data_IF_790699543499
#
_entry.id   IF_790699543499
#
_cell.length_a   1.000
_cell.length_b   1.000
_cell.length_c   1.000
_cell.angle_alpha   90.00
_cell.angle_beta   90.00
_cell.angle_gamma   90.00
#
_symmetry.space_group_name_H-M   'P 1'
#
loop_
_entity.id
_entity.type
_entity.pdbx_description
1 polymer ?
#
# COMPACT_ATOMS: atom_id res chain seq x y z
N UNK A 1 -34.03 25.04 13.91
CA UNK A 1 -33.57 23.84 14.80
C UNK A 1 -32.75 23.71 14.21
N UNK A 2 -31.32 23.90 14.47
CA UNK A 2 -30.38 23.74 14.41
C UNK A 2 -30.16 22.33 15.84
N UNK A 3 -29.99 20.89 15.75
CA UNK A 3 -30.03 20.17 16.29
C UNK A 3 -28.54 19.58 16.58
N UNK A 4 -27.85 20.55 17.20
CA UNK A 4 -26.76 20.28 17.94
C UNK A 4 -26.38 19.10 18.09
N UNK A 5 -25.50 17.77 17.13
CA UNK A 5 -25.39 16.59 17.27
C UNK A 5 -23.94 17.02 17.82
N UNK A 6 -24.03 16.82 19.23
CA UNK A 6 -22.86 16.45 20.19
C UNK A 6 -22.00 15.83 18.66
N UNK A 7 -20.72 16.44 17.72
CA UNK A 7 -19.33 15.76 17.66
C UNK A 7 -19.31 14.47 18.41
N UNK A 8 -19.13 13.19 18.42
CA UNK A 8 -18.15 12.23 18.86
C UNK A 8 -17.44 12.52 19.36
N UNK A 9 -16.68 12.18 20.47
CA UNK A 9 -15.84 12.75 21.19
C UNK A 9 -14.40 11.96 20.70
N UNK A 10 -13.42 12.51 20.85
CA UNK A 10 -12.04 11.57 20.00
C UNK A 10 -11.37 10.44 21.37
N UNK A 11 -11.82 9.11 21.13
CA UNK A 11 -11.16 7.96 22.30
C UNK A 11 -9.85 7.85 21.91
N UNK A 12 -8.61 8.03 22.84
CA UNK A 12 -7.57 7.79 22.78
C UNK A 12 -7.42 6.58 23.87
N UNK A 13 -8.32 5.92 24.29
CA UNK A 13 -7.94 4.71 24.95
C UNK A 13 -9.03 3.75 25.31
N UNK A 14 -9.14 2.74 24.13
CA UNK A 14 -9.96 2.29 24.14
C UNK A 14 -10.67 0.91 25.25
N UNK A 15 -10.05 0.96 26.38
CA UNK A 15 -10.54 0.18 27.69
C UNK A 15 -11.48 1.33 28.02
N UNK A 16 -12.07 2.43 27.58
CA UNK A 16 -13.04 2.90 28.19
C UNK A 16 -14.63 2.22 27.14
N UNK A 17 -14.33 1.65 26.02
CA UNK A 17 -15.65 1.35 25.46
C UNK A 17 -16.06 -0.04 26.16
N UNK A 18 -15.50 -0.67 26.65
CA UNK A 18 -15.47 -2.31 26.88
C UNK A 18 -15.03 -3.21 26.01
N UNK A 19 -14.82 -4.48 26.45
CA UNK A 19 -14.01 -5.68 25.51
C UNK A 19 -15.45 -5.71 24.33
N UNK A 20 -16.42 -6.11 24.00
CA UNK A 20 -17.54 -5.96 23.12
C UNK A 20 -17.41 -5.16 21.58
N UNK A 21 -17.78 -3.39 22.11
CA UNK A 21 -17.48 -2.77 21.28
C UNK A 21 -15.71 -2.47 20.58
N UNK A 22 -14.76 -2.97 21.48
CA UNK A 22 -12.83 -2.86 20.99
C UNK A 22 -12.83 -4.01 19.95
N UNK A 23 -13.59 -5.63 20.84
CA UNK A 23 -13.77 -6.30 18.84
C UNK A 23 -14.08 -6.07 17.94
N UNK A 24 -15.63 -5.60 17.50
CA UNK A 24 -15.92 -5.18 16.73
C UNK A 24 -15.15 -3.94 16.53
N UNK A 25 -14.57 -3.15 16.67
CA UNK A 25 -13.48 -1.99 15.98
C UNK A 25 -12.12 -2.84 15.21
N UNK A 26 -11.79 -3.64 16.05
CA UNK A 26 -10.70 -4.79 15.28
C UNK A 26 -10.86 -5.61 14.44
N UNK A 27 -12.28 -5.88 14.41
CA UNK A 27 -13.36 -6.82 13.03
C UNK A 27 -13.05 -5.64 11.89
N UNK A 28 -13.65 -3.84 12.26
CA UNK A 28 -13.63 -3.05 11.26
C UNK A 28 -12.78 -2.70 10.56
N UNK A 29 -11.09 -2.83 11.07
CA UNK A 29 -10.08 -2.35 10.63
C UNK A 29 -10.05 -3.55 9.81
N UNK A 30 -9.83 -5.07 10.24
CA UNK A 30 -9.40 -6.11 9.85
C UNK A 30 -10.24 -5.89 8.08
N UNK A 31 -11.55 -6.07 8.53
CA UNK A 31 -12.21 -5.71 7.26
C UNK A 31 -11.94 -4.57 6.05
N UNK A 32 -11.55 -3.49 6.65
CA UNK A 32 -11.08 -2.67 5.96
C UNK A 32 -9.67 -2.70 5.19
N UNK A 33 -8.22 -3.41 5.87
CA UNK A 33 -7.60 -3.77 5.26
C UNK A 33 -7.37 -5.42 4.25
N UNK A 34 -8.93 -5.56 4.51
CA UNK A 34 -8.72 -6.74 4.06
C UNK A 34 -9.42 -6.66 2.27
N UNK A 35 -9.54 -6.45 2.12
CA UNK A 35 -10.12 -5.95 0.08
C UNK A 35 -8.36 -5.57 -0.27
N UNK A 36 -7.98 -4.75 0.34
CA UNK A 36 -6.36 -4.42 -0.09
C UNK A 36 -5.51 -5.45 -0.41
N UNK A 37 -5.25 -5.68 1.19
CA UNK A 37 -3.75 -7.18 2.01
C UNK A 37 -4.12 -8.28 0.89
N UNK A 38 -5.39 -8.76 0.09
CA UNK A 38 -5.57 -10.37 -0.31
C UNK A 38 -5.45 -9.48 -1.74
N UNK A 39 -5.60 -8.58 -2.55
CA UNK A 39 -5.57 -8.48 -3.77
C UNK A 39 -4.00 -8.08 -4.79
N UNK A 40 -3.32 -8.36 -3.99
CA UNK A 40 -1.86 -8.34 -3.97
C UNK A 40 -1.61 -9.98 -4.42
N UNK A 41 -1.75 -10.83 -3.20
CA UNK A 41 -1.03 -12.28 -4.02
C UNK A 41 -2.24 -12.68 -4.61
N UNK A 42 -3.12 -12.20 -4.65
CA UNK A 42 -4.09 -12.68 -5.66
C UNK A 42 -3.54 -12.05 -7.15
N UNK A 43 -3.13 -11.44 -7.64
CA UNK A 43 -2.59 -10.55 -8.88
C UNK A 43 -1.53 -11.34 -9.28
N UNK A 44 -0.28 -11.56 -8.17
CA UNK A 44 0.81 -12.04 -8.14
C UNK A 44 1.47 -13.72 -7.98
N UNK A 45 0.57 -13.98 -7.94
CA UNK A 45 0.36 -15.10 -7.54
C UNK A 45 1.32 -15.64 -6.01
N UNK A 46 1.66 -14.90 -4.82
CA UNK A 46 1.80 -14.76 -3.87
C UNK A 46 0.95 -15.73 -3.21
N UNK A 47 1.36 -16.23 -1.95
CA UNK A 47 0.40 -16.71 -1.05
C UNK A 47 0.14 -15.89 0.05
N UNK A 48 -1.47 -16.01 -0.41
CA UNK A 48 -2.74 -15.41 0.41
C UNK A 48 -2.85 -15.39 2.10
N UNK A 49 -2.02 -17.03 2.44
CA UNK A 49 -1.80 -17.19 4.03
C UNK A 49 -0.68 -16.33 4.54
N UNK A 50 0.26 -16.59 3.46
CA UNK A 50 1.61 -16.08 3.99
C UNK A 50 1.56 -14.87 4.20
N UNK A 51 0.72 -13.88 3.30
CA UNK A 51 0.18 -12.20 3.42
C UNK A 51 -0.36 -11.63 4.33
N UNK A 52 -1.53 -12.53 4.53
CA UNK A 52 -2.30 -12.58 6.12
C UNK A 52 -1.59 -12.62 7.32
N UNK A 53 -0.50 -13.45 7.40
CA UNK A 53 0.13 -13.93 8.33
C UNK A 53 0.98 -11.96 8.84
N UNK A 54 1.92 -11.59 7.16
CA UNK A 54 2.96 -10.80 7.89
C UNK A 54 2.58 -9.46 7.70
N UNK A 55 0.69 -9.21 7.08
CA UNK A 55 0.37 -7.75 7.23
C UNK A 55 -0.01 -8.23 8.68
N UNK A 56 -0.47 -8.95 9.70
CA UNK A 56 -0.45 -9.24 10.87
C UNK A 56 0.75 -8.76 12.05
N UNK A 57 2.07 -9.80 11.41
CA UNK A 57 3.18 -9.52 12.45
C UNK A 57 3.81 -8.34 11.79
N UNK A 58 3.98 -7.71 10.58
CA UNK A 58 4.40 -6.88 10.18
C UNK A 58 4.03 -5.33 11.10
N UNK A 59 2.43 -5.18 11.27
CA UNK A 59 1.45 -4.60 11.70
C UNK A 59 2.12 -4.49 13.11
N UNK A 60 2.41 -5.71 14.00
CA UNK A 60 2.71 -5.62 15.28
C UNK A 60 4.27 -5.02 15.57
N UNK A 61 4.84 -5.45 14.89
CA UNK A 61 6.50 -5.33 14.45
C UNK A 61 6.57 -3.78 14.48
N UNK A 62 5.92 -2.91 13.43
CA UNK A 62 5.39 -1.77 13.23
C UNK A 62 5.29 -0.95 14.50
N UNK A 63 4.18 -1.33 15.19
CA UNK A 63 4.09 -1.03 16.55
C UNK A 63 5.10 -0.75 17.81
N UNK A 64 5.40 -2.26 18.17
CA UNK A 64 6.73 -2.36 18.75
C UNK A 64 7.97 -1.17 18.27
N UNK A 65 8.17 -0.79 17.17
CA UNK A 65 9.57 -0.59 16.33
C UNK A 65 8.93 1.00 17.26
N UNK A 66 7.50 1.27 16.81
CA UNK A 66 7.19 3.10 17.01
C UNK A 66 6.45 3.14 18.39
N UNK A 67 6.72 2.26 19.15
CA UNK A 67 6.26 2.77 20.93
C UNK A 67 5.27 2.56 21.19
N UNK A 68 4.16 2.13 19.78
CA UNK A 68 2.92 1.69 20.74
C UNK A 68 2.20 2.70 20.38
N UNK A 69 2.36 4.00 19.57
CA UNK A 69 2.27 5.35 19.39
C UNK A 69 1.41 5.78 17.89
N UNK A 70 1.42 4.88 17.05
CA UNK A 70 1.23 5.54 16.01
C UNK A 70 -0.11 4.12 15.07
N UNK A 71 -0.91 4.72 15.08
CA UNK A 71 -2.51 3.59 14.83
C UNK A 71 -2.77 3.22 13.45
N UNK A 72 -1.30 2.74 13.42
CA UNK A 72 -1.40 2.04 11.31
C UNK A 72 -1.53 0.51 11.43
N UNK A 73 -2.38 0.62 10.35
CA UNK A 73 -2.36 -0.65 9.76
C UNK A 73 -1.44 -0.77 8.52
N UNK A 74 -0.37 -2.14 8.37
CA UNK A 74 0.47 -2.54 7.03
C UNK A 74 -0.50 -3.57 6.88
N UNK A 75 -0.32 -3.63 5.57
CA UNK A 75 -0.67 -4.53 4.49
C UNK A 75 0.38 -4.92 2.99
N UNK A 76 -0.15 -5.49 2.15
CA UNK A 76 0.42 -5.49 0.79
C UNK A 76 0.48 -4.02 0.10
N UNK A 77 1.85 -3.76 -0.06
CA UNK A 77 1.70 -2.40 -1.65
C UNK A 77 1.45 -2.95 -2.83
N UNK A 78 0.63 -1.79 -3.62
CA UNK A 78 0.59 -1.79 -4.68
C UNK A 78 1.65 -1.40 -5.89
N UNK A 79 2.30 -0.48 -5.14
CA UNK A 79 3.66 -0.01 -5.78
C UNK A 79 4.48 -0.90 -6.54
N UNK A 80 4.65 -2.38 -5.72
CA UNK A 80 5.67 -3.33 -6.84
C UNK A 80 4.63 -3.90 -7.38
N UNK A 81 3.10 -4.20 -8.07
CA UNK A 81 2.79 -4.87 -8.72
C UNK A 81 3.57 -4.65 -10.29
N UNK A 82 4.01 -3.13 -10.75
CA UNK A 82 4.53 -3.38 -11.50
C UNK A 82 5.92 -4.38 -11.97
N UNK A 83 6.78 -4.43 -10.42
CA UNK A 83 7.94 -5.10 -11.04
C UNK A 83 7.99 -6.40 -10.50
N UNK A 84 6.82 -6.76 -10.21
CA UNK A 84 6.33 -8.30 -10.55
C UNK A 84 6.34 -8.42 -11.90
N UNK A 85 4.97 -8.00 -12.16
CA UNK A 85 4.78 -7.76 -13.71
C UNK A 85 6.28 -7.83 -14.86
N UNK A 86 6.97 -6.94 -14.29
CA UNK A 86 7.92 -6.93 -15.53
C UNK A 86 9.50 -8.15 -15.09
N UNK A 87 9.15 -8.56 -14.34
CA UNK A 87 10.11 -9.72 -14.10
C UNK A 87 9.55 -10.81 -14.40
N UNK A 88 8.42 -11.03 -14.87
CA UNK A 88 7.56 -12.36 -15.56
C UNK A 88 7.45 -12.01 -17.37
N UNK A 89 7.50 -10.47 -17.41
CA UNK A 89 7.44 -10.18 -19.05
C UNK A 89 8.84 -10.03 -19.80
N UNK A 90 9.87 -9.79 -18.99
CA UNK A 90 11.34 -9.86 -19.78
C UNK A 90 11.25 -10.51 -20.67
N UNK A 91 10.86 -11.93 -20.80
CA UNK A 91 11.38 -12.95 -21.72
C UNK A 91 12.60 -14.00 -20.87
N UNK A 92 12.69 -13.28 -19.48
CA UNK A 92 13.55 -14.48 -18.15
C UNK A 92 12.27 -14.69 -17.38
N UNK A 93 11.94 -15.64 -17.08
CA UNK A 93 10.75 -15.73 -16.40
C UNK A 93 11.57 -15.95 -14.98
N UNK A 94 11.91 -14.86 -13.97
CA UNK A 94 12.66 -14.94 -12.96
C UNK A 94 11.64 -15.26 -12.36
N UNK A 95 11.50 -16.48 -11.39
CA UNK A 95 10.62 -16.77 -10.05
C UNK A 95 10.65 -15.86 -8.79
N UNK A 96 9.10 -15.59 -8.80
CA UNK A 96 9.05 -14.77 -7.44
C UNK A 96 9.72 -14.81 -6.27
N UNK A 97 10.55 -16.27 -5.87
CA UNK A 97 11.06 -15.95 -4.76
C UNK A 97 12.46 -15.21 -4.90
N UNK A 98 12.88 -14.93 -6.33
CA UNK A 98 14.10 -14.09 -6.42
C UNK A 98 13.28 -12.33 -6.43
N UNK A 99 12.16 -12.38 -7.04
CA UNK A 99 11.08 -11.15 -7.03
C UNK A 99 11.29 -10.53 -5.60
N UNK A 100 11.01 -11.94 -4.70
CA UNK A 100 10.60 -11.90 -3.28
C UNK A 100 11.96 -10.99 -2.16
N UNK A 101 12.94 -11.75 -2.89
CA UNK A 101 14.43 -11.01 -1.98
C UNK A 101 14.82 -9.73 -2.53
N UNK A 102 14.72 -9.72 -3.80
CA UNK A 102 14.83 -8.05 -4.03
C UNK A 102 13.66 -6.90 -3.56
N UNK A 103 12.18 -7.67 -2.97
CA UNK A 103 11.45 -6.88 -2.25
C UNK A 103 12.32 -6.81 -1.15
N UNK A 104 12.67 -7.88 -0.18
CA UNK A 104 13.57 -8.24 0.85
C UNK A 104 14.56 -7.16 0.77
N UNK A 105 15.61 -6.51 0.10
CA UNK A 105 16.24 -5.73 0.17
C UNK A 105 15.38 -4.09 -0.35
N UNK A 106 14.46 -4.23 -0.71
CA UNK A 106 13.85 -2.83 -0.73
C UNK A 106 13.82 -2.11 0.34
N UNK A 107 13.41 -3.02 1.34
CA UNK A 107 12.68 -2.75 2.89
C UNK A 107 13.99 -2.41 3.68
N UNK A 108 15.26 -3.22 3.08
CA UNK A 108 16.57 -2.45 3.67
C UNK A 108 16.77 -0.88 2.94
N UNK A 109 16.42 -0.36 1.98
CA UNK A 109 15.99 0.97 1.42
C UNK A 109 15.45 1.84 2.04
N UNK A 110 14.71 1.30 3.20
CA UNK A 110 13.84 2.52 3.75
C UNK A 110 14.80 2.41 5.37
N UNK A 111 15.98 1.43 5.60
CA UNK A 111 16.33 1.38 6.65
C UNK A 111 17.76 2.66 6.41
N UNK A 112 18.01 2.59 5.36
CA UNK A 112 18.92 3.63 5.10
C UNK A 112 17.74 5.19 5.05
N UNK A 113 17.24 5.50 4.98
CA UNK A 113 17.11 6.65 4.45
C UNK A 113 15.99 7.07 6.17
N UNK A 114 15.66 6.13 6.59
CA UNK A 114 15.66 6.47 8.25
C UNK A 114 16.61 6.60 9.37
N UNK A 115 18.10 6.09 8.72
CA UNK A 115 18.85 6.34 9.41
C UNK A 115 19.39 8.02 9.01
N UNK A 116 19.10 8.49 7.32
CA UNK A 116 19.20 9.43 7.27
C UNK A 116 18.10 11.10 7.59
N UNK A 117 16.91 10.29 7.91
CA UNK A 117 16.21 11.17 9.00
C UNK A 117 16.78 11.47 9.99
N UNK A 118 17.21 10.10 10.82
CA UNK A 118 17.69 9.90 12.36
C UNK A 118 18.90 11.29 12.36
N UNK A 119 20.09 11.11 11.52
CA UNK A 119 21.08 11.71 11.63
C UNK A 119 21.05 13.21 11.10
N UNK A 120 20.59 13.69 10.18
CA UNK A 120 19.81 14.98 9.35
C UNK A 120 18.69 15.56 9.89
N UNK A 121 18.18 15.02 10.41
CA UNK A 121 16.74 15.07 11.14
C UNK A 121 15.62 15.41 9.55
N UNK A 122 14.38 15.65 10.69
CA UNK A 122 13.37 15.53 9.26
C UNK A 122 13.13 16.88 8.72
N UNK A 123 13.40 17.87 9.23
CA UNK A 123 13.58 19.49 7.90
C UNK A 123 14.95 19.63 6.97
N UNK A 124 15.60 18.69 6.99
CA UNK A 124 16.61 18.45 5.75
C UNK A 124 16.16 17.76 5.10
N UNK A 125 15.91 16.49 5.19
CA UNK A 125 15.35 15.56 4.19
C UNK A 125 14.10 15.45 3.58
N UNK A 126 13.15 16.04 4.50
CA UNK A 126 11.79 16.33 3.71
C UNK A 126 11.88 17.33 2.27
N UNK A 127 13.70 18.14 2.67
CA UNK A 127 13.29 19.34 1.17
C UNK A 127 13.41 17.75 0.12
N UNK A 128 14.10 17.16 0.08
CA UNK A 128 14.01 16.34 -1.05
C UNK A 128 12.50 15.64 -1.37
N UNK A 129 11.72 15.50 -0.58
CA UNK A 129 10.52 14.73 -0.59
C UNK A 129 9.36 16.03 -0.89
N UNK A 130 9.58 17.07 -0.79
CA UNK A 130 7.99 17.92 -0.98
C UNK A 130 6.54 17.53 -1.48
N UNK A 131 5.81 17.72 -1.16
CA UNK A 131 4.73 17.78 -1.80
C UNK A 131 4.90 17.72 -3.74
N UNK A 132 5.00 18.30 -4.14
CA UNK A 132 5.28 19.09 -5.27
C UNK A 132 6.07 17.04 -6.06
N UNK A 133 6.64 16.46 -5.51
CA UNK A 133 7.23 15.07 -5.68
C UNK A 133 6.35 14.32 -4.86
N UNK A 134 6.06 14.34 -3.98
CA UNK A 134 5.33 13.12 -3.30
C UNK A 134 3.69 13.11 -3.90
N UNK A 135 3.42 14.21 -4.31
CA UNK A 135 1.86 14.58 -4.50
C UNK A 135 1.88 13.27 -6.14
N UNK A 136 2.42 14.01 -7.35
CA UNK A 136 2.68 13.54 -8.35
C UNK A 136 2.95 11.75 -8.29
N UNK A 137 4.01 10.99 -7.59
CA UNK A 137 4.41 9.81 -7.21
C UNK A 137 3.55 9.45 -6.78
N UNK A 138 2.54 9.49 -6.06
CA UNK A 138 1.22 8.94 -5.89
C UNK A 138 0.34 8.56 -6.54
N UNK A 139 0.05 10.13 -7.41
CA UNK A 139 -1.35 9.78 -8.55
C UNK A 139 -0.49 8.54 -9.67
N UNK A 140 0.61 8.65 -9.95
CA UNK A 140 1.49 7.98 -10.89
C UNK A 140 1.51 6.32 -9.81
N UNK A 141 1.88 6.02 -8.77
CA UNK A 141 1.27 4.97 -8.36
C UNK A 141 -0.08 4.30 -9.04
N UNK A 142 -1.56 4.69 -8.51
CA UNK A 142 -2.57 4.42 -9.11
C UNK A 142 -2.77 4.22 -10.23
N UNK A 143 -2.48 5.51 -11.32
CA UNK A 143 -2.51 5.81 -12.45
C UNK A 143 -1.44 4.10 -13.19
N UNK A 144 -0.55 4.14 -13.40
CA UNK A 144 -0.14 2.87 -13.59
C UNK A 144 0.23 1.40 -13.71
N UNK A 145 -1.10 1.22 -12.89
CA UNK A 145 -1.87 -0.01 -12.10
C UNK A 145 -3.14 -0.41 -13.02
N UNK A 146 -3.81 1.22 -13.78
CA UNK A 146 -5.07 0.99 -14.09
C UNK A 146 -5.08 0.19 -15.71
N UNK A 147 -4.18 -0.14 -16.50
CA UNK A 147 -4.11 -0.76 -17.79
C UNK A 147 -4.82 -2.35 -17.14
N UNK A 148 -3.64 -2.64 -16.08
CA UNK A 148 -3.43 -4.36 -15.08
C UNK A 148 -5.46 -4.26 -15.05
N UNK A 149 -6.06 -3.44 -14.43
CA UNK A 149 -7.19 -3.26 -13.83
C UNK A 149 -8.28 -3.24 -14.74
N UNK A 150 -8.33 -2.80 -15.59
CA UNK A 150 -8.79 -2.55 -17.06
C UNK A 150 -8.85 -4.13 -17.55
N UNK A 151 -7.91 -4.65 -18.05
CA UNK A 151 -7.52 -5.97 -18.43
C UNK A 151 -8.08 -7.01 -17.87
N UNK A 152 -7.66 -7.31 -16.81
CA UNK A 152 -8.88 -7.89 -15.31
C UNK A 152 -10.49 -7.65 -15.70
N UNK A 153 -10.93 -6.75 -16.47
CA UNK A 153 -12.53 -6.11 -15.82
C UNK A 153 -12.45 -6.62 -17.25
N UNK A 154 -11.75 -6.92 -18.42
CA UNK A 154 -12.22 -7.30 -19.60
C UNK A 154 -13.01 -9.01 -19.32
N UNK A 155 -12.44 -9.28 -19.12
CA UNK A 155 -12.73 -11.48 -18.59
C UNK A 155 -14.18 -11.02 -18.38
N UNK A 156 -14.89 -10.40 -17.35
CA UNK A 156 -16.08 -9.85 -17.53
C UNK A 156 -16.98 -8.73 -17.33
N UNK A 157 -17.04 -7.95 -17.99
CA UNK A 157 -17.58 -6.68 -17.58
C UNK A 157 -19.08 -6.06 -16.73
N UNK A 158 -19.54 -7.44 -16.64
CA UNK A 158 -20.89 -7.27 -15.81
C UNK A 158 -20.45 -7.83 -14.29
N UNK A 159 -19.68 -8.61 -14.12
CA UNK A 159 -19.00 -8.85 -12.84
C UNK A 159 -18.48 -8.06 -12.19
N UNK A 160 -17.46 -7.38 -13.24
CA UNK A 160 -16.59 -6.21 -12.76
C UNK A 160 -17.35 -4.82 -12.52
N UNK A 161 -18.49 -4.76 -13.44
CA UNK A 161 -19.22 -3.50 -12.99
C UNK A 161 -19.87 -3.39 -11.71
N UNK A 162 -20.70 -4.76 -11.55
CA UNK A 162 -21.11 -4.97 -10.13
C UNK A 162 -20.03 -4.82 -9.01
N UNK A 163 -19.10 -5.01 -9.12
CA UNK A 163 -18.06 -4.70 -8.30
C UNK A 163 -17.64 -3.41 -7.83
N UNK A 164 -17.54 -2.29 -9.23
CA UNK A 164 -17.30 -0.75 -9.10
C UNK A 164 -18.46 -0.17 -8.38
N UNK A 165 -20.20 -0.33 -9.06
CA UNK A 165 -21.17 -0.46 -8.17
C UNK A 165 -21.11 -0.37 -7.05
N UNK A 166 -20.90 -1.53 -6.29
CA UNK A 166 -21.28 -1.57 -5.15
C UNK A 166 -20.50 -0.93 -4.23
N UNK A 167 -19.16 -0.78 -4.69
CA UNK A 167 -17.89 -0.06 -3.65
C UNK A 167 -18.23 1.54 -3.72
N UNK A 168 -18.97 1.39 -5.12
CA UNK A 168 -19.70 3.64 -4.74
C UNK A 168 -20.30 3.66 -3.85
N UNK A 169 -21.50 2.55 -4.14
CA UNK A 169 -22.90 3.05 -3.59
C UNK A 169 -22.62 3.02 -2.09
N UNK A 170 -21.51 1.85 -1.43
CA UNK A 170 -21.30 2.07 -0.55
C UNK A 170 -20.60 3.16 0.51
N UNK A 171 -19.74 3.55 -0.77
CA UNK A 171 -18.79 4.99 -0.17
C UNK A 171 -19.63 6.26 0.00
N UNK A 172 -20.97 6.29 -1.23
CA UNK A 172 -21.64 7.56 -0.94
C UNK A 172 -22.57 7.56 -0.27
N UNK A 173 -23.77 5.85 -0.40
CA UNK A 173 -24.69 5.91 0.46
C UNK A 173 -24.59 5.00 1.54
N UNK A 174 -23.47 4.43 1.70
CA UNK A 174 -23.17 3.50 2.93
C UNK A 174 -23.50 4.12 4.00
N UNK A 175 -23.99 3.80 5.35
CA UNK A 175 -23.90 4.14 6.42
C UNK A 175 -23.54 3.11 8.02
N UNK A 176 -22.47 3.52 8.53
CA UNK A 176 -21.87 2.30 10.09
C UNK A 176 -20.79 1.64 9.21
N UNK A 177 -21.00 0.43 9.13
CA UNK A 177 -20.23 -0.82 8.95
C UNK A 177 -20.41 -0.68 7.14
N UNK A 178 -21.50 -0.40 6.36
CA UNK A 178 -21.50 -0.65 5.26
C UNK A 178 -20.16 0.46 4.39
N UNK A 179 -19.81 1.73 4.89
CA UNK A 179 -19.51 2.89 4.51
C UNK A 179 -17.81 2.53 4.65
N UNK A 180 -17.80 1.65 6.45
CA UNK A 180 -16.39 1.06 6.48
C UNK A 180 -15.41 0.20 5.54
N UNK A 181 -16.58 -0.88 5.35
CA UNK A 181 -16.09 -2.11 4.36
C UNK A 181 -16.63 -1.99 2.57
N UNK A 182 -16.38 -1.16 2.18
CA UNK A 182 -16.99 -1.01 0.75
C UNK A 182 -16.49 -1.73 -0.40
N UNK A 183 -15.26 -1.88 -0.47
CA UNK A 183 -14.00 -2.97 -1.22
C UNK A 183 -14.95 -4.18 -1.17
N UNK A 184 -14.60 -5.15 0.61
CA UNK A 184 -15.00 -6.25 0.61
C UNK A 184 -16.41 -6.63 0.43
N UNK A 185 -17.80 -5.59 0.46
CA UNK A 185 -18.58 -5.56 0.11
C UNK A 185 -18.55 -5.21 -1.49
N UNK A 186 -17.86 -4.88 -1.94
CA UNK A 186 -17.91 -5.05 -3.92
C UNK A 186 -17.33 -6.26 -4.02
N UNK A 187 -16.28 -6.87 -3.22
CA UNK A 187 -15.97 -8.43 -3.53
C UNK A 187 -17.19 -9.09 -4.00
N UNK A 188 -17.31 -9.34 -2.60
CA UNK A 188 -18.68 -10.28 -2.18
C UNK A 188 -19.87 -10.47 -2.79
N UNK A 189 -20.17 -8.94 -3.61
CA UNK A 189 -21.37 -8.65 -4.20
C UNK A 189 -21.08 -9.51 -5.90
N UNK A 190 -20.51 -9.08 -6.21
CA UNK A 190 -19.47 -9.52 -7.60
C UNK A 190 -19.10 -10.97 -7.60
N UNK A 191 -18.42 -11.48 -7.00
CA UNK A 191 -17.80 -12.75 -6.46
C UNK A 191 -19.27 -13.67 -6.95
N UNK A 192 -20.55 -13.55 -5.86
CA UNK A 192 -21.60 -13.51 -6.11
C UNK A 192 -22.38 -13.97 -7.47
N UNK A 193 -22.43 -12.67 -7.76
CA UNK A 193 -23.01 -12.41 -9.35
C UNK A 193 -22.29 -13.92 -10.54
N UNK A 194 -20.78 -13.46 -10.54
CA UNK A 194 -20.05 -14.52 -10.73
C UNK A 194 -20.42 -16.00 -10.67
N UNK A 195 -20.56 -16.41 -9.42
CA UNK A 195 -21.22 -17.54 -8.95
C UNK A 195 -22.34 -18.22 -10.13
N UNK A 196 -23.52 -17.11 -10.27
CA UNK A 196 -24.70 -17.36 -10.91
C UNK A 196 -24.27 -17.27 -12.85
N UNK A 197 -23.56 -16.38 -12.95
CA UNK A 197 -23.30 -16.37 -14.49
C UNK A 197 -22.25 -16.79 -14.92
N UNK A 198 -20.96 -17.32 -14.16
CA UNK A 198 -19.66 -18.12 -14.75
C UNK A 198 -19.79 -19.39 -14.15
N UNK A 199 -20.15 -20.62 -15.20
CA UNK A 199 -19.80 -21.65 -14.40
C UNK A 199 -18.63 -22.04 -14.15
N UNK A 200 -17.68 -21.83 -15.00
CA UNK A 200 -16.75 -22.23 -14.57
C UNK A 200 -15.97 -21.50 -13.71
N UNK A 201 -15.61 -20.29 -13.40
CA UNK A 201 -15.80 -19.60 -12.21
C UNK A 201 -16.02 -20.81 -10.70
N UNK A 202 -17.09 -20.84 -10.59
CA UNK A 202 -18.25 -21.39 -9.74
C UNK A 202 -17.56 -23.20 -9.70
N UNK A 203 -16.98 -23.75 -10.70
CA UNK A 203 -16.56 -24.87 -10.62
C UNK A 203 -14.72 -24.87 -9.77
N UNK A 204 -14.33 -23.77 -10.41
CA UNK A 204 -12.80 -23.48 -9.76
C UNK A 204 -13.36 -23.15 -8.40
N UNK A 205 -14.03 -22.60 -7.73
CA UNK A 205 -14.14 -22.05 -6.63
C UNK A 205 -14.91 -23.57 -5.53
N UNK A 206 -15.56 -24.07 -5.82
CA UNK A 206 -15.35 -25.62 -5.79
C UNK A 206 -14.45 -26.46 -5.36
N UNK A 207 -14.11 -26.71 -6.49
CA UNK A 207 -12.36 -27.15 -6.46
C UNK A 207 -11.33 -27.10 -5.68
N UNK A 208 -11.05 -25.11 -5.74
CA UNK A 208 -10.09 -24.75 -4.75
C UNK A 208 -10.68 -25.29 -3.08
N UNK A 209 -11.81 -25.14 -2.87
CA UNK A 209 -12.21 -24.41 -1.26
C UNK A 209 -12.07 -26.25 -0.71
N UNK A 210 -12.91 -27.42 -1.60
CA UNK A 210 -13.24 -28.94 -1.39
C UNK A 210 -12.04 -28.97 -0.97
N UNK A 211 -10.39 -28.91 -1.70
CA UNK A 211 -9.22 -29.63 -1.89
C UNK A 211 -8.29 -29.03 -0.56
N UNK A 212 -8.82 -27.88 -0.26
CA UNK A 212 -8.11 -26.91 1.22
C UNK A 212 -8.43 -27.38 2.51
N UNK A 213 -7.28 -27.50 3.40
CA UNK A 213 -7.74 -27.76 4.54
C UNK A 213 -8.27 -26.89 5.30
N UNK A 214 -8.81 -27.29 6.93
CA UNK A 214 -9.57 -25.79 7.52
C UNK A 214 -8.42 -25.31 8.42
N UNK A 215 -7.19 -26.03 9.09
CA UNK A 215 -6.19 -25.66 9.78
C UNK A 215 -4.86 -25.74 8.67
N UNK A 216 -3.83 -25.30 8.73
CA UNK A 216 -2.74 -25.10 8.29
C UNK A 216 -1.71 -23.88 8.07
N UNK A 217 -0.37 -24.47 8.23
CA UNK A 217 0.87 -23.53 8.40
C UNK A 217 0.60 -22.32 7.12
N UNK A 218 1.41 -21.53 7.12
CA UNK A 218 0.71 -20.05 6.69
C UNK A 218 2.40 -20.14 5.71
N UNK A 219 3.02 -20.52 5.98
CA UNK A 219 4.39 -20.20 5.47
C UNK A 219 4.86 -21.62 4.87
N UNK A 220 5.23 -21.81 3.66
CA UNK A 220 5.47 -22.51 2.26
C UNK A 220 7.11 -22.53 2.19
N UNK A 221 8.10 -23.17 2.71
CA UNK A 221 9.60 -22.95 2.37
C UNK A 221 9.88 -22.72 0.92
N UNK A 222 9.19 -23.59 0.06
CA UNK A 222 9.38 -23.43 -1.55
C UNK A 222 9.24 -22.34 -1.86
N UNK A 223 8.43 -21.03 -0.93
CA UNK A 223 7.41 -20.10 -1.39
C UNK A 223 8.87 -18.71 -1.18
N UNK A 224 9.57 -19.60 -0.36
CA UNK A 224 10.17 -18.29 0.65
C UNK A 224 11.15 -17.63 -0.07
N UNK A 225 11.87 -16.52 -0.12
CA UNK A 225 13.17 -15.96 -0.70
C UNK A 225 14.29 -16.77 -0.31
N UNK A 226 14.38 -17.46 0.91
CA UNK A 226 15.58 -18.64 1.43
C UNK A 226 15.74 -19.84 -0.03
N UNK A 227 14.38 -20.25 -0.37
CA UNK A 227 14.95 -21.24 -1.29
C UNK A 227 15.44 -21.15 -2.65
N UNK A 228 15.85 -19.97 -2.86
CA UNK A 228 17.03 -19.48 -4.39
C UNK A 228 18.44 -19.96 -3.49
N UNK A 229 18.74 -20.41 -2.36
CA UNK A 229 19.85 -20.60 -1.71
C UNK A 229 19.84 -22.54 -2.01
N UNK A 230 20.05 -22.94 -3.35
CA UNK A 230 19.91 -24.42 -3.50
C UNK A 230 21.08 -24.77 -4.70
N UNK A 231 20.69 -26.25 -5.11
CA UNK A 231 21.43 -26.87 -6.64
C UNK A 231 21.50 -25.45 -7.31
N UNK A 232 20.22 -24.46 -7.68
CA UNK A 232 20.31 -24.25 -9.06
C UNK A 232 20.10 -22.60 -8.82
N UNK A 233 21.20 -22.42 -7.89
CA UNK A 233 20.64 -20.94 -7.46
C UNK A 233 21.97 -19.95 -9.11
N UNK A 234 21.41 -18.97 -9.29
CA UNK A 234 21.31 -17.96 -10.20
C UNK A 234 21.56 -16.67 -9.50
N UNK A 235 23.00 -15.73 -9.44
CA UNK A 235 23.09 -14.74 -9.37
C UNK A 235 22.81 -14.11 -9.76
N UNK A 236 22.85 -14.05 -11.33
CA UNK A 236 22.25 -12.85 -12.49
C UNK A 236 20.67 -12.61 -12.56
N UNK A 237 20.26 -13.64 -12.12
CA UNK A 237 18.87 -13.31 -11.60
C UNK A 237 18.60 -12.73 -10.16
N UNK A 238 18.95 -13.18 -9.03
CA UNK A 238 19.23 -12.59 -7.81
C UNK A 238 19.79 -11.03 -8.43
N UNK A 239 20.67 -10.64 -9.15
CA UNK A 239 21.09 -8.99 -9.22
C UNK A 239 20.31 -8.27 -9.99
N UNK A 240 19.27 -9.45 -10.97
CA UNK A 240 18.38 -8.81 -11.69
C UNK A 240 17.27 -8.04 -11.01
N UNK A 241 16.63 -8.88 -10.07
CA UNK A 241 15.42 -8.77 -9.37
C UNK A 241 15.68 -7.24 -8.23
N UNK A 242 16.47 -7.69 -7.89
CA UNK A 242 17.67 -6.42 -6.84
C UNK A 242 17.47 -4.99 -7.60
N UNK A 243 18.09 -5.18 -8.88
CA UNK A 243 18.14 -3.80 -9.54
C UNK A 243 16.89 -3.24 -9.42
N UNK A 244 16.04 -4.06 -10.48
CA UNK A 244 15.01 -3.49 -10.17
C UNK A 244 13.42 -3.36 -9.56
N UNK A 245 13.69 -4.04 -8.50
CA UNK A 245 12.86 -3.80 -7.93
C UNK A 245 13.00 -2.90 -6.55
N UNK A 246 13.81 -2.58 -6.20
CA UNK A 246 14.86 -1.62 -5.05
C UNK A 246 14.41 -0.25 -5.08
N UNK A 247 14.43 0.20 -6.17
CA UNK A 247 14.36 1.50 -6.94
C UNK A 247 12.75 1.75 -6.87
N UNK A 248 11.95 1.29 -6.74
CA UNK A 248 10.86 1.31 -6.17
C UNK A 248 10.29 1.52 -4.97
N UNK A 249 11.43 1.20 -3.62
CA UNK A 249 11.33 2.14 -2.60
C UNK A 249 11.11 3.15 -2.56
N UNK A 250 11.71 3.87 -2.91
CA UNK A 250 11.33 5.10 -3.02
C UNK A 250 10.28 5.84 -3.03
N UNK A 251 9.21 5.16 -4.17
CA UNK A 251 7.63 5.68 -4.27
C UNK A 251 7.57 5.39 -2.83
N UNK A 252 7.24 4.05 -2.45
CA UNK A 252 6.90 3.28 -1.25
C UNK A 252 6.46 4.21 -0.29
N UNK A 253 8.36 5.00 0.17
CA UNK A 253 8.61 5.52 0.98
C UNK A 253 8.11 7.12 0.92
N UNK A 254 7.88 7.52 -0.09
CA UNK A 254 6.86 8.79 -0.50
C UNK A 254 5.64 8.87 0.35
N UNK A 255 4.98 7.04 -0.21
CA UNK A 255 3.71 6.96 0.07
C UNK A 255 3.28 6.92 1.41
N UNK A 256 4.62 5.98 2.15
CA UNK A 256 4.69 6.21 4.06
C UNK A 256 4.50 7.55 4.30
N UNK A 257 5.66 8.75 3.98
CA UNK A 257 6.00 9.60 4.35
C UNK A 257 4.44 10.42 4.52
N UNK A 258 3.64 10.47 3.46
CA UNK A 258 2.05 10.91 3.47
C UNK A 258 1.20 10.28 4.28
N UNK A 259 1.24 8.99 4.29
CA UNK A 259 0.10 8.02 4.87
C UNK A 259 0.69 8.78 6.55
N UNK A 260 1.98 8.89 6.95
CA UNK A 260 2.33 9.46 8.61
C UNK A 260 1.60 10.94 8.96
N UNK A 261 1.51 11.56 7.33
CA UNK A 261 0.98 12.83 7.60
C UNK A 261 -0.75 12.94 7.98
N UNK A 262 -0.91 11.81 6.77
CA UNK A 262 -2.60 11.74 7.00
C UNK A 262 -3.07 11.36 8.57
N UNK A 263 -2.49 10.48 9.00
CA UNK A 263 -2.54 9.61 10.06
C UNK A 263 -2.70 10.78 11.84
N UNK A 264 -1.70 11.82 11.10
CA UNK A 264 -1.34 12.51 11.88
C UNK A 264 -2.46 13.74 12.21
N UNK A 265 -2.82 14.11 11.07
CA UNK A 265 -3.83 14.78 10.56
C UNK A 265 -5.44 14.43 11.50
N UNK A 266 -5.73 12.89 11.06
CA UNK A 266 -6.18 12.52 11.56
C UNK A 266 -6.90 11.94 12.95
N UNK A 267 -5.37 12.03 13.57
CA UNK A 267 -5.48 11.47 15.14
C UNK A 267 -5.74 12.71 16.12
N UNK A 268 -4.98 14.39 14.83
CA UNK A 268 -4.60 15.09 16.26
C UNK A 268 -3.42 15.17 16.31
N UNK A 269 -2.46 13.99 16.52
CA UNK A 269 -1.36 13.47 17.16
C UNK A 269 0.02 14.01 16.03
N UNK A 270 1.11 14.28 16.48
CA UNK A 270 2.43 14.53 15.24
C UNK A 270 3.50 13.87 15.52
N UNK A 271 3.25 12.67 14.47
CA UNK A 271 3.35 11.37 14.05
C UNK A 271 4.52 11.01 13.82
N UNK A 272 5.15 12.46 12.80
CA UNK A 272 6.12 12.87 12.19
C UNK A 272 7.13 13.59 12.80
N UNK A 273 6.95 13.99 14.54
CA UNK A 273 7.85 14.52 14.98
C UNK A 273 7.97 12.97 16.17
N UNK A 274 7.03 12.84 17.09
CA UNK A 274 7.10 11.99 17.92
C UNK A 274 5.84 10.34 17.82
N UNK A 275 6.42 9.07 17.41
CA UNK A 275 7.97 8.68 17.21
C UNK A 275 9.05 9.37 16.33
N UNK A 276 8.15 9.72 15.38
CA UNK A 276 9.28 10.25 14.17
C UNK A 276 9.46 9.59 13.18
N UNK A 277 9.59 9.80 11.94
CA UNK A 277 9.70 9.09 10.73
C UNK A 277 10.62 8.59 10.67
N UNK A 278 11.70 8.47 11.07
CA UNK A 278 13.56 7.45 11.32
C UNK A 278 12.65 6.47 12.07
N UNK A 279 11.28 6.37 12.84
CA UNK A 279 11.53 5.16 13.58
C UNK A 279 10.03 4.31 12.76
N UNK A 280 9.04 5.42 12.22
CA UNK A 280 7.82 4.66 11.51
C UNK A 280 8.71 4.26 9.70
N UNK A 281 9.56 4.38 9.45
CA UNK A 281 10.39 3.96 8.24
C UNK A 281 10.87 2.96 8.36
N UNK A 282 11.71 2.64 9.61
CA UNK A 282 12.12 1.45 9.94
C UNK A 282 11.20 0.18 10.19
N UNK A 283 9.78 0.52 11.24
CA UNK A 283 8.68 -0.39 11.45
C UNK A 283 8.66 -0.88 9.92
N UNK A 284 8.31 -0.01 8.93
CA UNK A 284 7.69 -0.19 7.48
C UNK A 284 9.10 -1.53 7.27
N UNK A 285 9.94 -0.46 6.69
CA UNK A 285 11.10 -1.50 6.19
C UNK A 285 11.51 -2.51 6.91
N UNK A 286 11.40 -3.09 7.75
CA UNK A 286 11.45 -4.20 8.87
C UNK A 286 10.41 -5.30 8.34
N UNK A 287 9.41 -4.92 8.53
CA UNK A 287 7.93 -5.01 8.10
C UNK A 287 8.19 -5.78 6.40
N UNK A 288 8.18 -4.65 5.79
CA UNK A 288 8.71 -5.50 4.22
C UNK A 288 9.60 -6.58 4.28
N UNK A 289 10.37 -6.08 4.75
CA UNK A 289 11.80 -7.23 4.63
C UNK A 289 11.44 -8.56 5.12
N UNK A 290 10.99 -8.47 6.14
CA UNK A 290 10.41 -9.74 7.06
C UNK A 290 9.32 -10.55 5.99
N UNK A 291 8.47 -9.86 5.56
CA UNK A 291 6.94 -10.57 5.17
C UNK A 291 7.92 -11.00 3.13
N UNK A 292 8.70 -10.27 2.63
CA UNK A 292 9.58 -10.67 1.60
C UNK A 292 10.62 -11.77 1.44
N UNK A 293 11.05 -11.68 2.51
CA UNK A 293 11.81 -13.00 2.82
C UNK A 293 11.10 -14.43 2.92
N UNK A 294 9.99 -14.50 4.15
CA UNK A 294 9.06 -15.19 3.59
C UNK A 294 8.13 -15.61 2.60
N UNK A 295 8.45 -15.27 1.51
CA UNK A 295 7.43 -15.45 0.41
C UNK A 295 6.08 -14.66 0.50
N UNK A 296 5.91 -13.30 1.33
CA UNK A 296 4.76 -12.53 1.69
C UNK A 296 4.84 -11.16 0.72
N UNK A 297 4.47 -10.31 -0.41
CA UNK A 297 4.70 -9.21 -0.67
C UNK A 297 4.82 -8.29 0.14
N UNK A 298 5.68 -7.18 -0.09
CA UNK A 298 5.99 -5.98 0.50
C UNK A 298 4.77 -5.40 1.30
N UNK A 299 5.26 -4.79 2.59
CA UNK A 299 4.22 -4.26 3.08
C UNK A 299 4.34 -2.55 3.38
N UNK A 300 3.19 -1.81 3.41
CA UNK A 300 2.75 -0.21 3.71
C UNK A 300 2.08 -0.42 4.69
N UNK A 301 2.01 0.79 4.45
CA UNK A 301 0.89 1.47 5.94
C UNK A 301 -0.48 2.23 4.87
N UNK A 302 -1.33 2.07 5.71
CA UNK A 302 -2.96 1.85 4.74
C UNK A 302 -3.67 2.74 5.39
N UNK A 303 -4.02 3.68 4.07
CA UNK A 303 -5.28 4.59 3.96
C UNK A 303 -6.63 4.43 4.41
N UNK A 304 -7.05 3.25 3.40
CA UNK A 304 -8.36 2.42 4.41
C UNK A 304 -8.23 2.37 5.86
N UNK A 305 -7.80 2.30 6.79
CA UNK A 305 -7.55 2.22 8.02
C UNK A 305 -7.46 3.38 8.52
N UNK A 306 -6.67 4.55 8.13
CA UNK A 306 -6.84 5.58 8.52
C UNK A 306 -8.11 6.04 8.38
N UNK A 307 -9.31 5.50 6.75
CA UNK A 307 -10.42 6.14 7.06
C UNK A 307 -11.62 5.79 7.96
N UNK A 308 -11.43 4.21 8.53
CA UNK A 308 -11.80 3.68 9.68
C UNK A 308 -11.84 4.40 10.76
N UNK A 309 -10.43 4.96 10.90
CA UNK A 309 -9.56 5.91 13.09
C UNK A 309 -10.92 7.58 12.38
N UNK A 310 -11.07 8.07 10.70
CA UNK A 310 -11.74 9.29 10.60
C UNK A 310 -12.86 9.23 10.73
N UNK A 311 -13.62 8.04 11.06
CA UNK A 311 -15.08 7.13 11.13
C UNK A 311 -15.43 6.83 12.32
N UNK A 312 -14.60 6.58 12.90
CA UNK A 312 -14.82 5.47 14.24
C UNK A 312 -14.32 6.55 15.22
N UNK A 313 -13.34 7.47 14.85
CA UNK A 313 -12.61 8.30 16.02
C UNK A 313 -12.26 8.07 17.05
N UNK A 314 -12.13 6.84 16.89
CA UNK A 314 -11.27 5.42 18.42
C UNK A 314 -9.68 5.81 17.85
N UNK A 315 -8.89 6.06 18.37
CA UNK A 315 -7.47 6.36 17.92
C UNK A 315 -6.22 5.69 18.96
N UNK A 316 -7.00 4.73 19.50
CA UNK A 316 -5.97 3.70 20.14
C UNK A 316 -5.44 2.86 19.83
N UNK A 317 -3.90 2.12 19.38
CA UNK A 317 -3.13 1.60 18.66
C UNK A 317 -3.77 0.16 19.08
N UNK A 318 -4.27 -0.22 19.99
CA UNK A 318 -4.59 -1.44 20.91
C UNK A 318 -5.70 -2.10 19.58
N UNK A 319 -6.74 -1.31 19.28
CA UNK A 319 -7.33 -1.61 18.08
C UNK A 319 -7.06 -2.24 17.20
N UNK A 320 -5.67 -1.17 16.55
CA UNK A 320 -5.54 -1.88 15.19
C UNK A 320 -4.33 -3.10 15.32
N UNK A 321 -3.68 -3.53 16.67
CA UNK A 321 -3.29 -4.63 16.72
C UNK A 321 -4.22 -5.72 17.09
N UNK A 322 -5.17 -5.45 17.55
CA UNK A 322 -5.84 -6.69 17.48
C UNK A 322 -6.70 -6.78 16.27
N UNK A 323 -6.52 -6.31 14.92
CA UNK A 323 -7.47 -6.65 13.78
C UNK A 323 -5.97 -7.29 13.28
N UNK A 324 -4.39 -6.95 14.00
CA UNK A 324 -3.59 -7.56 13.22
C UNK A 324 -3.54 -8.82 14.10
N UNK A 325 -3.98 -9.16 14.87
CA UNK A 325 -4.12 -10.88 15.84
C UNK A 325 -5.15 -11.16 14.93
N UNK A 326 -6.19 -10.89 14.44
CA UNK A 326 -7.41 -11.47 13.56
C UNK A 326 -6.62 -11.71 11.91
N UNK A 327 -5.84 -11.02 11.84
CA UNK A 327 -5.57 -11.92 10.42
C UNK A 327 -4.33 -12.28 10.54
N UNK A 328 -3.37 -12.30 11.58
CA UNK A 328 -2.83 -13.55 12.02
C UNK A 328 -3.53 -14.94 12.28
N UNK A 329 -4.74 -14.48 12.71
CA UNK A 329 -5.18 -16.19 12.95
C UNK A 329 -6.06 -16.41 12.13
N UNK A 330 -6.44 -15.73 10.68
CA UNK A 330 -7.39 -16.31 9.48
C UNK A 330 -6.20 -16.98 8.53
N UNK A 331 -4.61 -16.43 8.83
CA UNK A 331 -3.81 -17.02 8.05
C UNK A 331 -3.43 -18.49 8.20
N UNK A 332 -3.83 -19.16 9.09
CA UNK A 332 -4.08 -20.48 9.61
C UNK A 332 -4.99 -21.70 9.32
N UNK A 333 -6.25 -20.82 8.58
CA UNK A 333 -7.09 -21.26 7.48
C UNK A 333 -7.32 -21.27 5.85
N UNK A 334 -6.09 -22.24 5.55
CA UNK A 334 -5.97 -22.87 4.04
C UNK A 334 -7.60 -22.47 3.52
N UNK A 335 -8.49 -22.99 3.92
CA UNK A 335 -10.13 -22.85 3.00
C UNK A 335 -9.94 -21.34 2.38
N UNK A 336 -10.39 -20.50 4.01
CA UNK A 336 -10.33 -19.33 3.74
C UNK A 336 -8.46 -18.36 2.88
N UNK A 337 -8.27 -18.60 2.41
CA UNK A 337 -6.90 -18.22 0.97
C UNK A 337 -7.15 -19.24 -0.03
N UNK A 338 -7.82 -20.32 -0.09
CA UNK A 338 -8.89 -20.85 -1.47
C UNK A 338 -9.85 -20.00 -1.72
N UNK A 339 -10.34 -19.18 -1.05
CA UNK A 339 -11.57 -18.36 -1.34
C UNK A 339 -10.81 -17.31 -2.43
N UNK A 340 -10.04 -17.08 -1.58
CA UNK A 340 -9.76 -15.31 -2.46
C UNK A 340 -8.54 -16.01 -3.40
N UNK A 341 -8.14 -17.08 -4.23
CA UNK A 341 -7.33 -17.46 -4.75
C UNK A 341 -7.99 -18.16 -5.83
N UNK A 342 -9.65 -18.60 -5.35
CA UNK A 342 -10.59 -18.68 -6.48
C UNK A 342 -11.33 -17.75 -6.91
N UNK A 343 -11.41 -16.56 -6.68
CA UNK A 343 -11.89 -15.17 -7.03
C UNK A 343 -11.75 -14.71 -8.62
N UNK A 344 -12.58 -14.45 -9.16
CA UNK A 344 -12.93 -14.20 -10.56
C UNK A 344 -11.90 -12.89 -10.87
N UNK A 345 -11.35 -13.41 -11.87
CA UNK A 345 -10.72 -11.93 -12.38
C UNK A 345 -10.89 -10.85 -12.97
N UNK A 346 -12.41 -10.97 -12.94
CA UNK A 346 -12.76 -9.56 -13.28
C UNK A 346 -13.63 -9.19 -11.87
N UNK A 347 -13.72 -9.57 -10.51
CA UNK A 347 -13.92 -8.99 -9.58
C UNK A 347 -12.74 -8.51 -8.87
N UNK A 348 -11.43 -9.12 -9.30
CA UNK A 348 -10.49 -8.68 -8.93
C UNK A 348 -10.04 -7.13 -9.77
N UNK A 349 -10.52 -7.22 -10.93
CA UNK A 349 -10.36 -5.87 -11.95
C UNK A 349 -11.49 -4.90 -11.38
N UNK A 350 -12.52 -5.01 -11.23
CA UNK A 350 -13.71 -4.16 -10.78
C UNK A 350 -12.90 -3.34 -9.64
N UNK A 351 -12.76 -4.18 -8.49
CA UNK A 351 -12.48 -3.76 -7.11
C UNK A 351 -10.76 -2.88 -7.25
N UNK A 352 -9.44 -2.83 -8.32
CA UNK A 352 -8.92 -3.05 -8.49
C UNK A 352 -8.86 -1.41 -8.80
N UNK A 353 -9.28 -1.32 -9.69
CA UNK A 353 -10.23 -0.13 -10.17
C UNK A 353 -10.22 1.33 -9.53
N UNK A 354 -11.07 1.21 -8.80
CA UNK A 354 -11.43 1.87 -7.69
C UNK A 354 -10.46 2.11 -6.75
N UNK A 355 -9.70 1.22 -6.09
CA UNK A 355 -8.75 0.68 -5.20
C UNK A 355 -7.81 2.23 -6.05
N UNK A 356 -7.11 1.34 -7.36
CA UNK A 356 -6.34 2.57 -8.05
C UNK A 356 -6.48 4.06 -8.08
N UNK A 357 -7.19 4.36 -8.65
CA UNK A 357 -8.12 5.73 -8.77
C UNK A 357 -8.40 6.39 -7.06
N UNK A 358 -8.61 5.59 -6.42
CA UNK A 358 -8.40 6.11 -4.83
C UNK A 358 -7.18 6.49 -4.40
N UNK A 359 -5.88 5.32 -4.54
CA UNK A 359 -4.73 5.98 -4.63
C UNK A 359 -4.51 7.02 -4.97
N UNK A 360 -4.95 7.57 -6.45
CA UNK A 360 -4.26 8.58 -7.15
C UNK A 360 -5.03 9.95 -6.79
N UNK A 361 -6.31 9.37 -6.00
CA UNK A 361 -6.85 10.79 -5.75
C UNK A 361 -6.57 11.46 -4.42
N UNK A 362 -5.84 10.18 -3.47
CA UNK A 362 -4.95 10.49 -2.59
C UNK A 362 -3.74 11.36 -2.66
N UNK A 363 -3.02 11.17 -3.92
CA UNK A 363 -1.92 11.75 -4.49
C UNK A 363 -2.44 13.34 -4.94
N UNK A 364 -3.28 13.69 -5.93
CA UNK A 364 -4.15 14.89 -6.06
C UNK A 364 -4.59 15.61 -4.82
N UNK A 365 -5.23 14.64 -3.50
CA UNK A 365 -5.36 15.63 -2.19
C UNK A 365 -3.94 15.93 -1.23
N UNK A 366 -2.65 15.42 -1.64
CA UNK A 366 -1.59 15.82 -1.38
C UNK A 366 -1.37 17.23 -1.82
N UNK A 367 -1.14 17.34 -3.06
CA UNK A 367 -1.21 18.12 -3.83
C UNK A 367 -1.69 19.96 -3.17
N UNK A 368 -3.18 19.34 -3.33
CA UNK A 368 -4.21 20.25 -3.11
C UNK A 368 -4.10 20.69 -1.82
N UNK A 369 -3.73 19.77 -0.37
CA UNK A 369 -3.64 20.51 0.80
C UNK A 369 -2.41 20.82 0.73
N UNK A 370 -1.58 20.61 0.52
CA UNK A 370 -0.28 21.62 0.08
C UNK A 370 -0.11 23.02 -0.15
N UNK A 371 -1.26 23.09 -1.34
CA UNK A 371 -1.19 24.35 -1.79
C UNK A 371 -0.16 24.78 -2.60
N UNK A 372 0.32 23.12 -3.43
CA UNK A 372 1.54 23.16 -4.65
C UNK A 372 0.98 24.48 -5.90
N UNK A 373 1.49 25.55 -5.24
CA UNK A 373 1.89 26.44 -6.69
C UNK A 373 1.96 25.98 -8.27
N UNK A 374 1.18 25.57 -9.26
CA UNK A 374 1.52 25.61 -10.22
C UNK A 374 1.78 26.11 -11.49
N UNK A 375 1.41 27.65 -10.37
CA UNK A 375 2.03 28.81 -11.97
C UNK A 375 3.47 28.63 -11.53
N UNK A 376 4.19 28.28 -10.96
CA UNK A 376 5.42 28.36 -11.21
C UNK A 376 5.90 27.03 -12.24
N UNK A 377 7.00 27.31 -12.89
CA UNK A 377 7.46 26.68 -14.29
C UNK A 377 8.08 25.59 -13.17
N UNK A 378 8.79 25.80 -12.52
CA UNK A 378 9.74 24.68 -11.70
C UNK A 378 8.51 23.52 -11.09
N UNK A 379 7.46 23.80 -10.43
CA UNK A 379 6.40 23.07 -9.82
C UNK A 379 6.14 21.95 -11.61
N UNK A 380 5.83 22.71 -12.25
CA UNK A 380 5.32 22.22 -13.79
C UNK A 380 6.02 21.07 -14.10
N UNK A 381 7.17 21.14 -14.35
CA UNK A 381 8.33 20.71 -14.91
C UNK A 381 8.33 19.39 -13.94
N UNK A 382 8.58 19.56 -12.77
CA UNK A 382 8.59 18.35 -11.86
C UNK A 382 7.44 17.42 -11.91
N UNK A 383 6.70 17.87 -11.73
CA UNK A 383 5.31 16.96 -11.96
C UNK A 383 5.04 16.04 -13.25
N UNK A 384 5.64 17.41 -14.26
CA UNK A 384 4.90 16.34 -15.88
C UNK A 384 6.19 15.49 -15.93
N UNK A 385 7.24 15.91 -15.94
CA UNK A 385 8.76 15.20 -15.60
C UNK A 385 7.93 13.10 -14.57
N UNK A 386 7.36 13.69 -13.65
CA UNK A 386 6.85 12.29 -12.73
C UNK A 386 5.90 11.40 -13.73
N UNK A 387 5.30 12.33 -14.20
CA UNK A 387 3.66 11.54 -14.71
C UNK A 387 4.03 10.58 -15.50
N UNK A 388 4.50 11.83 -16.93
CA UNK A 388 4.63 11.24 -18.33
C UNK A 388 5.77 10.07 -18.02
N UNK A 389 7.14 10.08 -17.22
CA UNK A 389 8.04 9.23 -17.55
C UNK A 389 7.14 8.09 -16.97
N UNK A 390 7.05 8.07 -15.69
CA UNK A 390 6.15 6.87 -15.12
C UNK A 390 4.82 6.48 -15.79
N UNK A 391 4.17 7.13 -16.49
CA UNK A 391 2.97 6.35 -17.41
C UNK A 391 3.61 6.16 -18.89
N UNK A 392 4.24 6.87 -19.37
CA UNK A 392 4.69 6.83 -20.37
C UNK A 392 5.84 5.63 -21.08
N UNK A 393 6.41 5.79 -19.96
CA UNK A 393 7.32 4.39 -19.95
C UNK A 393 6.86 2.87 -19.53
N UNK A 394 5.60 2.76 -19.09
CA UNK A 394 4.81 1.72 -18.68
C UNK A 394 4.07 1.76 -19.57
N UNK A 395 3.58 2.02 -20.91
CA UNK A 395 2.83 1.91 -21.76
C UNK A 395 3.17 1.71 -22.96
N UNK A 396 4.31 2.80 -23.15
CA UNK A 396 5.15 3.49 -24.29
C UNK A 396 6.27 2.17 -24.71
N UNK A 397 6.62 1.59 -23.78
CA UNK A 397 8.05 0.47 -24.19
C UNK A 397 7.40 -0.79 -23.87
N UNK A 398 5.95 -1.14 -24.87
CA UNK A 398 5.31 -2.28 -24.34
C UNK A 398 5.50 -3.16 -23.46
N UNK A 399 5.52 -4.62 -23.76
CA UNK A 399 5.42 -5.67 -22.82
C UNK A 399 6.50 -5.49 -21.58
N UNK A 400 7.18 -4.58 -21.95
CA UNK A 400 8.57 -3.76 -20.77
C UNK A 400 8.17 -3.03 -19.45
N UNK A 401 7.83 -2.12 -20.04
CA UNK A 401 7.07 -1.11 -19.32
C UNK A 401 8.16 -0.53 -18.39
N UNK A 402 9.07 -0.04 -18.81
CA UNK A 402 10.34 0.45 -18.02
C UNK A 402 11.55 0.40 -18.92
N UNK A 403 12.48 1.29 -18.51
CA UNK A 403 13.69 1.12 -19.36
C UNK A 403 14.62 -0.44 -18.97
N UNK A 404 15.01 -0.66 -20.27
CA UNK A 404 16.07 -1.81 -20.11
C UNK A 404 17.25 -1.65 -20.72
N UNK A 405 18.40 -2.12 -20.10
CA UNK A 405 19.95 -1.91 -20.64
C UNK A 405 20.58 -2.81 -19.56
N UNK A 406 21.42 -3.91 -20.48
CA UNK A 406 22.30 -4.79 -20.32
C UNK A 406 23.87 -4.37 -19.47
N UNK A 407 23.64 -4.57 -18.40
CA UNK A 407 25.48 -3.87 -18.29
C UNK A 407 26.35 -5.49 -17.73
N UNK A 408 27.55 -5.77 -18.45
CA UNK A 408 28.41 -6.83 -17.99
C UNK A 408 27.12 -7.78 -18.04
N UNK A 409 26.42 -8.66 -19.43
CA UNK A 409 25.69 -9.30 -19.01
C UNK A 409 23.83 -9.69 -18.84
N UNK A 410 24.19 -8.55 -17.27
CA UNK A 410 23.19 -8.66 -16.60
C UNK A 410 21.71 -7.27 -17.50
N UNK A 411 20.91 -7.72 -17.20
CA UNK A 411 19.68 -7.09 -17.79
C UNK A 411 19.30 -6.76 -16.65
N UNK A 412 19.06 -5.37 -16.91
CA UNK A 412 18.14 -4.20 -15.76
C UNK A 412 17.34 -3.39 -16.40
N UNK A 413 16.08 -3.59 -15.24
CA UNK A 413 14.84 -2.96 -15.98
C UNK A 413 14.43 -2.59 -15.08
N UNK A 414 14.32 -1.12 -15.12
CA UNK A 414 14.26 0.02 -14.91
C UNK A 414 12.67 0.47 -14.54
N UNK A 415 11.28 0.46 -13.51
CA UNK A 415 10.24 0.39 -13.94
C UNK A 415 9.60 2.44 -13.98
N UNK A 416 8.63 2.84 -15.57
CA UNK A 416 8.28 3.55 -15.11
C UNK A 416 8.17 4.78 -13.96
N UNK A 417 7.70 3.77 -12.90
CA UNK A 417 7.70 4.66 -11.74
C UNK A 417 8.33 5.04 -11.07
N UNK A 418 9.64 3.84 -11.09
CA UNK A 418 10.68 4.38 -10.28
C UNK A 418 11.66 5.31 -10.82
N UNK A 419 12.40 5.12 -12.47
CA UNK A 419 12.05 6.36 -12.81
C UNK A 419 11.95 7.90 -12.71
N UNK A 420 10.28 7.68 -12.86
CA UNK A 420 9.36 9.09 -12.35
C UNK A 420 9.87 9.60 -11.17
N UNK A 421 9.84 8.85 -10.31
CA UNK A 421 10.28 9.31 -8.67
C UNK A 421 12.07 9.56 -8.82
N UNK A 422 12.68 9.08 -9.05
CA UNK A 422 14.29 9.43 -8.86
C UNK A 422 13.99 10.75 -10.35
N UNK A 423 13.79 10.80 -11.28
CA UNK A 423 14.06 12.20 -11.79
C UNK A 423 13.42 13.12 -11.06
N UNK A 424 12.26 12.98 -10.29
CA UNK A 424 11.36 14.10 -9.74
C UNK A 424 12.30 14.65 -8.46
N UNK A 425 12.79 13.90 -7.63
CA UNK A 425 13.90 13.86 -6.49
C UNK A 425 14.84 14.85 -7.34
N UNK A 426 15.24 14.31 -8.61
CA UNK A 426 16.94 14.69 -8.71
C UNK A 426 16.22 16.07 -9.38
N UNK A 427 15.51 16.34 -10.02
CA UNK A 427 14.78 17.75 -10.71
C UNK A 427 14.73 18.71 -9.51
N UNK A 428 14.01 18.27 -8.51
CA UNK A 428 13.78 18.91 -7.12
C UNK A 428 15.06 19.11 -6.60
N UNK A 429 16.31 18.79 -6.41
CA UNK A 429 17.14 19.21 -5.88
C UNK A 429 17.69 20.08 -6.35
N UNK A 430 17.87 19.73 -7.94
CA UNK A 430 18.63 20.62 -9.35
C UNK A 430 18.26 21.56 -9.14
N UNK A 431 16.63 21.68 -9.76
CA UNK A 431 15.68 23.10 -10.04
C UNK A 431 16.13 24.67 -9.21
N UNK A 432 16.48 25.31 -9.22
CA UNK A 432 16.29 26.79 -8.28
C UNK A 432 14.85 26.85 -7.73
N UNK A 433 14.50 28.01 -7.32
CA UNK A 433 13.66 28.30 -6.87
C UNK A 433 12.32 27.10 -5.74
N UNK A 434 13.10 27.16 -4.88
CA UNK A 434 12.54 25.85 -3.82
C UNK A 434 11.69 26.42 -2.58
N UNK A 435 10.81 26.36 -3.09
CA UNK A 435 9.38 27.42 -2.16
C UNK A 435 8.41 26.39 -1.05
N UNK A 436 8.96 24.61 -0.82
CA UNK A 436 8.59 24.49 0.27
C UNK A 436 9.21 24.01 1.50
N UNK A 437 9.03 24.98 2.66
CA UNK A 437 9.18 24.91 4.04
C UNK A 437 8.25 23.74 4.96
N UNK A 438 9.39 22.70 5.37
CA UNK A 438 9.04 21.83 6.28
C UNK A 438 7.72 22.12 7.46
N UNK A 439 6.59 22.08 7.86
CA UNK A 439 6.12 22.64 8.84
C UNK A 439 5.44 24.37 8.83
N UNK A 440 5.70 24.63 7.36
CA UNK A 440 5.35 25.95 7.64
C UNK A 440 4.10 25.97 6.86
N UNK A 441 3.06 25.28 6.52
CA UNK A 441 1.93 25.18 5.87
C UNK A 441 0.68 24.63 7.03
N UNK A 442 -0.06 25.36 7.32
CA UNK A 442 -0.98 24.73 8.26
C UNK A 442 -2.50 24.49 8.04
N UNK A 443 -2.36 24.23 6.59
CA UNK A 443 -3.38 23.32 5.75
C UNK A 443 -2.73 22.16 5.33
N UNK A 444 -1.41 21.84 4.90
CA UNK A 444 -1.26 20.82 4.56
C UNK A 444 -0.26 19.58 4.83
N UNK A 445 0.69 20.88 5.89
CA UNK A 445 1.22 19.91 6.89
C UNK A 445 0.99 20.02 8.27
N UNK A 446 -0.65 20.15 8.42
CA UNK A 446 -1.35 20.24 9.51
C UNK A 446 -1.05 18.78 10.50
N UNK A 447 -0.31 17.54 10.48
CA UNK A 447 -0.23 16.77 11.12
C UNK A 447 1.48 17.07 11.77
N UNK A 448 2.19 17.58 11.34
CA UNK A 448 3.59 18.49 11.94
C UNK A 448 2.99 19.87 12.90
N UNK A 449 2.46 20.21 12.23
CA UNK A 449 1.83 21.49 12.93
C UNK A 449 1.07 21.73 14.46
N UNK A 450 0.47 20.32 14.62
CA UNK A 450 -0.39 20.26 15.62
C UNK A 450 -0.06 20.65 17.28
N UNK A 451 1.87 20.39 17.24
CA UNK A 451 1.99 20.28 18.53
C UNK A 451 2.64 21.95 18.43
N UNK A 452 2.75 22.90 18.10
CA UNK A 452 2.42 24.37 17.91
C UNK A 452 0.88 24.81 18.59
N UNK A 453 0.19 23.90 17.67
CA UNK A 453 -1.41 24.55 18.46
C UNK A 453 -1.34 24.11 20.25
N UNK A 454 -1.07 22.83 20.76
CA UNK A 454 -1.23 23.28 21.59
C UNK A 454 -0.61 24.25 22.72
N UNK A 455 0.62 25.08 22.41
CA UNK A 455 0.52 25.46 23.13
C UNK A 455 0.70 27.32 22.86
N UNK A 456 -0.77 27.32 22.06
CA UNK A 456 -1.19 28.91 21.88
C UNK A 456 -2.26 28.76 23.56
N UNK A 457 -2.02 29.75 24.48
CA UNK A 457 -2.71 30.20 25.65
C UNK A 457 -4.41 30.27 25.31
#
# INVERSE_FOLDING_TARGET
MSTNEKQPEAIYDAKTLGTGKVLILGLQHLFAMFGATVLVPAITGLNVSTTLLFAGLGTLLFHLITGRKVPAFLGSSFAFLGAYGLMTASGQSIPLTYSSFGVAVAGLVYLVLALLFKVFGAKKVMRFFPPIVTGPVIIAIGLTLSGTAIGSCSANWVVALVAILVVVACNIWGKGMVKIVPILLGVVASYAVAMVVDPAARANLVAKVSEADWIGLPVIWENTAFSIFGKNFDGGMLLTAIITIAPISLATIVEHIGDMCAISSTVGKNYVADPGLHRTLVGDGVATTLAALFGAPANTTYGENTGVLALSKVYDPKVIRLAAVFAIVLSFCPKFAALIVAMPTATMGGVSLVLYGMISAVGVRNVVENQVDFTKSRNVLIAALILVLAIGLKYGTGTVGGIVFAVGGINISLSGLAVGALVGILMNAILPGKDYEFGANEQGDTAVNFGTRANKP
#
